data_IF_146941218355
#
_entry.id   IF_146941218355
#
_cell.length_a   1.000
_cell.length_b   1.000
_cell.length_c   1.000
_cell.angle_alpha   90.00
_cell.angle_beta   90.00
_cell.angle_gamma   90.00
#
_symmetry.space_group_name_H-M   'P 1'
#
loop_
_entity.id
_entity.type
_entity.pdbx_description
1 polymer ?
#
# COMPACT_ATOMS: atom_id res chain seq x y z
N UNK A 1 -3.04 4.30 6.62
CA UNK A 1 -2.57 2.70 5.93
C UNK A 1 -3.34 2.30 5.21
N UNK A 2 -4.54 2.61 4.74
CA UNK A 2 -4.57 2.48 3.19
C UNK A 2 -3.99 2.48 2.14
N UNK A 3 -3.52 3.74 2.10
CA UNK A 3 -2.63 4.04 0.69
C UNK A 3 -1.41 3.17 0.28
N UNK A 4 -0.19 2.74 1.94
CA UNK A 4 0.33 1.81 1.81
C UNK A 4 0.03 0.19 1.45
N UNK A 5 -1.37 0.03 1.62
CA UNK A 5 -2.16 -1.39 1.18
C UNK A 5 -2.34 -1.16 -0.01
N UNK A 6 -3.30 -0.02 -0.45
CA UNK A 6 -3.10 -0.09 -1.86
C UNK A 6 -1.48 -0.31 -2.84
N UNK A 7 -0.68 0.43 -2.11
CA UNK A 7 0.91 0.51 -3.02
C UNK A 7 1.25 -0.90 -2.98
N UNK A 8 0.67 -1.61 -2.22
CA UNK A 8 1.72 -3.32 -1.64
C UNK A 8 1.07 -4.27 -3.07
N UNK A 9 -0.74 -3.56 -2.93
CA UNK A 9 -1.55 -4.69 -3.59
C UNK A 9 -0.89 -3.95 -5.17
N UNK A 10 -0.55 -2.65 -5.60
CA UNK A 10 -0.37 -2.12 -6.78
C UNK A 10 0.97 -3.11 -7.57
N UNK A 11 2.31 -2.84 -6.95
CA UNK A 11 3.51 -3.37 -6.83
C UNK A 11 3.08 -5.06 -6.97
N UNK A 12 2.70 -5.39 -5.98
CA UNK A 12 2.02 -7.14 -6.27
C UNK A 12 1.41 -7.96 -7.71
N UNK A 13 0.35 -6.82 -8.02
CA UNK A 13 -0.15 -7.07 -9.51
C UNK A 13 1.05 -6.49 -10.50
N UNK A 14 1.91 -5.99 -10.30
CA UNK A 14 3.02 -5.45 -11.49
C UNK A 14 3.56 -6.50 -11.57
N UNK A 15 4.34 -7.21 -10.60
CA UNK A 15 4.98 -8.35 -10.38
C UNK A 15 4.10 -9.73 -11.30
N UNK A 16 2.78 -10.02 -10.98
CA UNK A 16 2.26 -11.09 -12.16
C UNK A 16 2.16 -10.98 -13.26
N UNK A 17 2.07 -9.63 -14.06
CA UNK A 17 2.16 -9.25 -15.20
C UNK A 17 3.41 -9.31 -16.05
N UNK A 18 4.30 -9.29 -15.40
CA UNK A 18 5.84 -9.52 -16.22
C UNK A 18 6.15 -10.77 -16.09
N UNK A 19 5.62 -12.03 -15.43
CA UNK A 19 6.30 -12.97 -15.23
C UNK A 19 4.86 -13.89 -15.56
N UNK A 20 4.46 -14.19 -17.11
CA UNK A 20 3.25 -15.07 -17.66
C UNK A 20 3.84 -16.69 -17.27
N UNK A 21 5.26 -17.00 -16.69
CA UNK A 21 5.45 -17.97 -16.69
C UNK A 21 5.68 -18.74 -15.24
N UNK A 22 5.16 -17.86 -14.09
CA UNK A 22 4.95 -18.64 -12.93
C UNK A 22 3.83 -19.21 -12.30
N UNK A 23 4.14 -20.65 -12.68
CA UNK A 23 3.79 -21.51 -11.66
C UNK A 23 4.09 -22.01 -10.39
N UNK A 24 2.91 -22.13 -9.55
CA UNK A 24 2.76 -23.28 -8.43
C UNK A 24 3.26 -22.01 -7.05
N UNK A 25 4.52 -21.05 -6.62
CA UNK A 25 4.54 -20.36 -6.03
C UNK A 25 4.00 -19.23 -5.76
N UNK A 26 2.88 -19.48 -6.53
CA UNK A 26 1.63 -18.11 -6.11
C UNK A 26 0.65 -18.50 -5.46
N UNK A 27 0.37 -19.36 -5.06
CA UNK A 27 -0.48 -19.81 -3.74
C UNK A 27 -0.24 -18.95 -2.29
N UNK A 28 0.89 -19.00 -2.03
CA UNK A 28 1.62 -18.24 -0.57
C UNK A 28 1.79 -16.90 -0.74
N UNK A 29 1.81 -16.32 -1.89
CA UNK A 29 1.63 -14.71 -2.40
C UNK A 29 0.01 -14.28 -2.58
N UNK A 30 -0.63 -15.54 -3.07
CA UNK A 30 -1.97 -14.84 -3.40
C UNK A 30 -2.52 -14.94 -2.03
N UNK A 31 -2.22 -16.08 -0.69
CA UNK A 31 -2.78 -15.60 0.23
C UNK A 31 -2.50 -14.46 1.49
N UNK A 32 -1.11 -14.17 1.34
CA UNK A 32 -0.80 -13.12 1.97
C UNK A 32 -1.59 -11.66 1.18
N UNK A 33 -1.69 -11.82 0.19
CA UNK A 33 -2.25 -10.77 -0.59
C UNK A 33 -3.61 -10.35 -0.29
N UNK A 34 -5.09 -12.12 0.00
CA UNK A 34 -5.68 -12.00 0.29
C UNK A 34 -6.50 -11.71 1.89
N UNK A 35 -5.11 -11.90 2.45
CA UNK A 35 -5.36 -11.92 3.92
C UNK A 35 -4.96 -9.76 3.85
N UNK A 36 -3.94 -9.34 3.30
CA UNK A 36 -4.14 -7.97 3.21
C UNK A 36 -5.31 -7.19 2.43
N UNK A 37 -5.99 -7.94 1.54
CA UNK A 37 -6.59 -7.47 1.19
C UNK A 37 -8.57 -7.44 2.14
N UNK A 38 -8.23 -8.58 3.01
CA UNK A 38 -9.34 -8.70 3.86
C UNK A 38 -8.86 -7.71 5.29
N UNK A 39 -7.90 -7.42 5.70
CA UNK A 39 -7.43 -6.53 6.43
C UNK A 39 -8.13 -5.00 5.82
N UNK A 40 -7.75 -4.66 5.04
CA UNK A 40 -7.99 -3.48 4.22
C UNK A 40 -9.57 -3.12 4.01
N UNK A 41 -10.39 -4.50 3.82
CA UNK A 41 -11.46 -4.28 3.38
C UNK A 41 -12.69 -4.61 4.67
N UNK A 42 -11.83 -4.91 5.62
CA UNK A 42 -12.47 -5.32 7.11
C UNK A 42 -13.18 -3.90 7.64
N UNK A 43 -13.78 -3.50 8.20
CA UNK A 43 -14.08 -2.22 8.68
C UNK A 43 -13.34 -1.92 10.19
N UNK A 44 -12.38 -2.13 10.55
CA UNK A 44 -11.63 -1.95 11.95
C UNK A 44 -10.99 -0.97 11.82
N UNK A 45 -9.90 -0.44 10.22
CA UNK A 45 -8.93 0.33 10.14
C UNK A 45 -9.87 1.17 9.61
N UNK A 46 -10.57 1.15 9.15
CA UNK A 46 -11.53 2.29 7.87
C UNK A 46 -12.42 3.56 8.82
N UNK A 47 -12.50 2.78 10.36
CA UNK A 47 -14.15 3.61 10.88
C UNK A 47 -13.75 3.64 12.32
N UNK A 48 -12.60 4.13 12.43
CA UNK A 48 -11.79 4.08 13.74
C UNK A 48 -13.48 4.82 14.93
N UNK A 49 -13.82 5.40 14.71
CA UNK A 49 -15.17 6.12 15.47
C UNK A 49 -15.86 5.11 15.56
N UNK A 50 -16.23 4.07 14.86
CA UNK A 50 -17.44 3.34 14.86
C UNK A 50 -17.41 1.94 15.34
N UNK A 51 -16.09 1.72 15.81
CA UNK A 51 -15.89 -0.20 15.63
C UNK A 51 -14.81 0.42 17.05
N UNK A 52 -15.26 -0.04 17.91
CA UNK A 52 -14.63 0.05 19.77
C UNK A 52 -14.03 -1.36 19.94
N UNK A 53 -13.41 -2.24 18.67
CA UNK A 53 -12.85 -3.33 18.83
C UNK A 53 -11.74 -3.33 17.82
N UNK A 54 -10.71 -2.66 18.04
CA UNK A 54 -9.29 -2.53 17.70
C UNK A 54 -9.00 -3.50 18.31
N UNK A 55 -8.73 -4.71 17.19
CA UNK A 55 -8.05 -5.84 17.87
C UNK A 55 -6.63 -5.58 18.26
N UNK A 56 -6.06 -5.85 19.31
CA UNK A 56 -4.20 -5.65 18.98
C UNK A 56 -3.68 -6.35 18.31
N UNK A 57 -4.38 -7.59 18.42
CA UNK A 57 -3.73 -8.96 17.50
C UNK A 57 -4.16 -8.82 15.78
N UNK A 58 -5.14 -8.30 15.60
CA UNK A 58 -5.25 -7.94 14.32
C UNK A 58 -4.03 -7.21 13.60
N UNK A 59 -4.12 -5.45 14.43
CA UNK A 59 -3.10 -4.90 13.58
C UNK A 59 -1.58 -5.32 13.64
N UNK A 60 -1.42 -6.37 15.18
CA UNK A 60 0.15 -7.21 14.94
C UNK A 60 0.15 -7.95 13.66
N UNK A 61 -1.01 -7.92 13.54
CA UNK A 61 -1.07 -9.23 12.01
C UNK A 61 -0.83 -8.48 10.71
N UNK A 62 -1.81 -7.31 11.12
CA UNK A 62 -1.78 -6.36 9.87
C UNK A 62 0.48 -5.49 9.67
N UNK A 63 0.67 -5.36 10.68
CA UNK A 63 2.07 -4.90 10.18
C UNK A 63 2.89 -6.73 10.28
N UNK A 64 2.85 -7.72 10.79
CA UNK A 64 3.88 -8.84 9.89
C UNK A 64 3.31 -8.96 8.81
N UNK A 65 2.23 -8.77 8.41
CA UNK A 65 2.08 -9.08 6.95
C UNK A 65 2.75 -7.93 5.85
N UNK A 66 2.26 -6.64 6.42
CA UNK A 66 2.40 -5.53 5.68
C UNK A 66 4.11 -5.88 5.27
N UNK A 67 4.83 -5.94 6.66
CA UNK A 67 6.46 -5.99 6.66
C UNK A 67 6.73 -7.14 5.61
N UNK A 68 6.61 -8.50 6.16
CA UNK A 68 6.63 -9.51 5.04
C UNK A 68 6.53 -9.38 3.86
N UNK A 69 5.43 -8.49 3.41
CA UNK A 69 5.26 -8.32 1.91
C UNK A 69 6.56 -7.65 1.17
N UNK A 70 7.07 -6.11 2.12
CA UNK A 70 7.33 -5.40 1.74
C UNK A 70 8.71 -5.67 1.57
N UNK A 71 9.48 -6.91 2.50
CA UNK A 71 10.88 -7.28 2.48
C UNK A 71 10.58 -8.53 1.52
N UNK A 72 9.92 -8.98 0.68
CA UNK A 72 9.93 -9.70 -0.76
C UNK A 72 11.20 -8.78 -1.30
N UNK A 73 12.30 -9.63 -1.77
CA UNK A 73 13.39 -9.45 -2.55
C UNK A 73 13.25 -9.02 -3.71
N UNK A 74 12.12 -9.53 -4.97
CA UNK A 74 11.56 -8.90 -5.84
C UNK A 74 10.96 -7.47 -6.08
N UNK A 75 9.98 -7.29 -4.85
CA UNK A 75 9.04 -6.03 -4.38
C UNK A 75 10.50 -5.11 -4.18
N UNK A 76 11.18 -5.13 -3.68
CA UNK A 76 12.59 -4.08 -2.81
C UNK A 76 12.85 -3.89 -4.52
N UNK A 77 13.44 -4.52 -5.12
CA UNK A 77 14.03 -4.27 -6.50
C UNK A 77 13.47 -3.88 -7.20
N UNK A 78 12.08 -3.56 -7.52
CA UNK A 78 11.20 -3.34 -8.33
C UNK A 78 10.88 -1.56 -7.57
N UNK A 79 10.65 -1.71 -6.20
CA UNK A 79 10.93 -0.13 -5.63
C UNK A 79 11.77 0.66 -5.77
N UNK A 80 12.38 -0.04 -5.58
CA UNK A 80 14.39 0.85 -6.35
C UNK A 80 14.08 0.94 -7.26
N UNK A 81 14.06 0.07 -8.17
CA UNK A 81 14.16 0.24 -9.75
C UNK A 81 13.22 1.63 -10.30
N UNK A 82 12.05 1.32 -9.31
CA UNK A 82 10.78 2.98 -9.63
C UNK A 82 11.39 4.29 -9.15
N UNK A 83 11.81 3.99 -8.15
CA UNK A 83 12.17 5.13 -7.02
C UNK A 83 13.29 5.82 -7.90
N UNK A 84 14.22 5.07 -8.41
CA UNK A 84 15.98 5.81 -9.53
C UNK A 84 14.94 5.94 -10.61
N UNK A 85 14.25 6.03 -10.94
CA UNK A 85 13.73 6.48 -12.62
C UNK A 85 12.91 7.98 -12.22
N UNK A 86 12.38 7.66 -11.33
CA UNK A 86 11.23 8.86 -10.92
C UNK A 86 12.63 10.00 -10.89
N UNK A 87 13.23 9.66 -9.99
CA UNK A 87 14.90 10.41 -9.65
C UNK A 87 15.26 11.22 -10.71
N UNK A 88 15.84 10.24 -11.75
CA UNK A 88 16.06 10.48 -13.26
C UNK A 88 15.39 11.38 -14.00
N UNK A 89 14.31 11.28 -13.28
CA UNK A 89 12.92 12.02 -14.26
C UNK A 89 13.27 11.31 -15.97
N UNK A 90 12.75 9.98 -15.54
CA UNK A 90 12.88 9.29 -16.78
C UNK A 90 11.24 8.33 -16.61
N UNK A 91 10.29 9.13 -17.99
CA UNK A 91 9.28 8.52 -18.34
C UNK A 91 9.10 7.04 -18.56
N UNK A 92 9.47 6.01 -18.30
CA UNK A 92 9.07 5.05 -18.23
C UNK A 92 7.97 3.83 -18.23
N UNK A 93 7.31 3.63 -19.40
CA UNK A 93 6.30 3.02 -19.10
C UNK A 93 5.71 1.70 -17.40
N UNK A 94 6.77 1.53 -17.00
CA UNK A 94 6.60 0.65 -16.25
C UNK A 94 6.30 1.48 -14.83
N UNK A 95 6.71 3.12 -14.80
CA UNK A 95 6.65 3.63 -14.14
C UNK A 95 4.56 3.89 -13.90
N UNK A 96 4.19 4.03 -15.13
CA UNK A 96 3.28 4.43 -15.79
C UNK A 96 1.97 3.51 -15.16
N UNK A 97 2.58 2.09 -15.70
CA UNK A 97 2.02 1.12 -15.29
C UNK A 97 1.67 0.73 -13.61
N UNK A 98 2.27 1.26 -12.95
CA UNK A 98 2.36 1.14 -11.32
C UNK A 98 1.52 2.31 -10.88
N UNK A 99 1.59 3.41 -11.68
CA UNK A 99 0.55 4.74 -11.11
C UNK A 99 -0.81 4.54 -11.34
N UNK A 100 -0.99 3.54 -12.59
CA UNK A 100 -2.30 3.54 -12.92
C UNK A 100 -2.76 2.45 -12.27
N UNK A 101 -2.11 1.59 -12.02
CA UNK A 101 -2.86 0.34 -11.28
C UNK A 101 -3.15 0.90 -9.43
N UNK A 102 -2.31 1.62 -9.11
CA UNK A 102 -2.36 2.57 -7.66
C UNK A 102 -3.64 3.41 -7.72
N UNK A 103 -3.95 4.42 -8.77
CA UNK A 103 -5.19 4.63 -9.34
C UNK A 103 -6.40 3.99 -9.25
N UNK A 104 -6.34 3.17 -10.11
CA UNK A 104 -7.24 2.09 -10.33
C UNK A 104 -7.85 1.54 -8.97
N UNK A 105 -6.76 0.92 -8.19
CA UNK A 105 -7.18 0.21 -7.09
C UNK A 105 -7.80 1.70 -5.78
N UNK A 106 -7.29 2.55 -5.69
CA UNK A 106 -7.66 3.85 -5.06
C UNK A 106 -9.16 4.10 -5.63
N UNK A 107 -9.50 4.23 -6.76
CA UNK A 107 -10.97 4.53 -7.29
C UNK A 107 -11.47 3.65 -6.83
N UNK A 108 -11.19 2.44 -7.49
CA UNK A 108 -12.12 1.28 -6.78
C UNK A 108 -12.35 0.60 -5.56
N UNK A 109 -11.89 1.35 -4.61
CA UNK A 109 -11.82 1.20 -3.23
C UNK A 109 -12.38 2.54 -2.51
N UNK A 110 -12.68 3.69 -3.19
CA UNK A 110 -13.20 4.45 -2.57
C UNK A 110 -14.69 4.94 -3.78
N UNK A 111 -14.81 4.71 -4.98
CA UNK A 111 -15.84 4.91 -5.26
C UNK A 111 -17.07 3.52 -5.17
N UNK A 112 -16.52 2.82 -5.12
CA UNK A 112 -17.36 1.49 -4.83
C UNK A 112 -18.55 1.84 -3.59
N UNK A 113 -18.11 2.25 -2.39
CA UNK A 113 -18.77 2.59 -1.09
C UNK A 113 -19.45 3.78 -1.10
N UNK A 114 -19.11 4.91 -1.94
CA UNK A 114 -18.96 6.05 -1.57
C UNK A 114 -19.56 7.33 -2.45
N UNK A 115 -20.46 6.91 -3.13
CA UNK A 115 -20.99 7.63 -4.33
C UNK A 115 -21.32 9.35 -3.81
N UNK A 116 -21.38 9.72 -2.13
CA UNK A 116 -21.53 11.23 -2.11
C UNK A 116 -20.33 11.91 -0.84
N UNK A 117 -19.24 11.18 -1.24
CA UNK A 117 -17.47 11.87 -0.26
C UNK A 117 -17.26 12.73 -1.43
N UNK A 118 -17.07 13.98 -0.77
CA UNK A 118 -16.34 14.85 -1.21
C UNK A 118 -14.51 14.49 -2.11
N UNK A 119 -14.38 13.30 -2.41
CA UNK A 119 -12.84 12.19 -2.44
C UNK A 119 -12.24 12.82 -3.76
N UNK A 120 -12.90 14.21 -4.07
CA UNK A 120 -12.14 14.39 -5.56
C UNK A 120 -11.17 15.06 -5.12
N UNK A 121 -11.09 15.62 -3.79
CA UNK A 121 -9.99 16.47 -3.24
C UNK A 121 -8.25 15.68 -3.33
N UNK A 122 -8.14 14.56 -3.66
CA UNK A 122 -6.83 13.27 -3.57
C UNK A 122 -6.34 13.32 -4.93
N UNK A 123 -7.42 13.52 -5.93
CA UNK A 123 -7.10 13.40 -7.34
C UNK A 123 -5.71 14.08 -7.86
N UNK A 124 -5.54 15.36 -7.41
CA UNK A 124 -4.58 16.11 -8.12
C UNK A 124 -3.53 15.53 -6.78
N UNK A 125 -3.37 14.71 -6.15
CA UNK A 125 -2.20 14.82 -5.46
C UNK A 125 -1.82 13.02 -5.14
N UNK A 126 -2.81 12.09 -6.48
CA UNK A 126 -2.68 10.48 -6.26
C UNK A 126 -1.75 9.98 -6.48
N UNK A 127 -0.96 10.39 -7.32
CA UNK A 127 0.40 10.32 -7.92
C UNK A 127 1.87 10.24 -7.16
N UNK A 128 1.49 11.66 -6.27
CA UNK A 128 2.58 11.94 -5.14
C UNK A 128 1.82 11.75 -3.70
N UNK A 129 1.28 11.09 -3.78
CA UNK A 129 0.35 10.12 -2.55
C UNK A 129 1.08 8.57 -3.11
N UNK A 130 1.17 8.16 -4.10
CA UNK A 130 1.29 6.62 -4.93
C UNK A 130 2.94 7.01 -4.85
N UNK A 131 3.82 7.73 -5.02
CA UNK A 131 5.59 7.96 -5.22
C UNK A 131 5.69 7.91 -3.44
N UNK A 132 5.19 8.75 -2.51
CA UNK A 132 5.61 8.96 -1.24
C UNK A 132 5.32 7.34 -0.69
N UNK A 133 4.62 6.61 -0.74
CA UNK A 133 4.07 5.34 -0.44
C UNK A 133 4.91 4.50 -0.82
N UNK A 134 5.77 4.20 -2.08
CA UNK A 134 6.62 3.56 -2.37
C UNK A 134 7.85 3.72 -1.52
N UNK A 135 8.00 5.15 -1.30
CA UNK A 135 9.34 5.33 -0.52
C UNK A 135 9.43 5.02 0.56
N UNK A 136 8.13 5.42 1.43
CA UNK A 136 7.92 5.03 2.74
C UNK A 136 7.81 3.34 2.79
N UNK A 137 7.66 2.09 1.56
CA UNK A 137 7.96 0.93 1.34
C UNK A 137 9.48 0.56 1.40
N UNK A 138 10.07 1.40 0.59
CA UNK A 138 11.94 1.33 0.24
C UNK A 138 12.08 1.52 2.04
N UNK A 139 11.64 2.43 2.81
CA UNK A 139 12.36 2.73 4.04
C UNK A 139 12.05 1.27 5.02
N UNK A 140 10.80 0.98 4.54
CA UNK A 140 10.05 -0.36 5.62
C UNK A 140 10.76 -1.72 5.32
N UNK A 141 11.84 -1.71 3.79
CA UNK A 141 12.72 -2.82 3.74
C UNK A 141 13.60 -2.97 3.55
N UNK A 142 14.35 -1.72 4.83
CA UNK A 142 15.31 -1.86 5.95
C UNK A 142 15.39 -3.16 6.48
N UNK A 143 16.18 -3.40 7.50
CA UNK A 143 16.96 -3.99 8.45
C UNK A 143 15.94 -3.87 9.82
N UNK A 144 15.88 -2.57 9.88
CA UNK A 144 15.21 -1.86 11.18
C UNK A 144 13.72 -0.90 10.51
N UNK A 145 13.30 -1.44 9.49
CA UNK A 145 12.18 -1.20 8.79
C UNK A 145 10.91 -1.30 9.63
N UNK A 146 10.86 -2.27 10.42
CA UNK A 146 9.74 -2.23 11.41
C UNK A 146 9.24 -1.79 12.35
N UNK A 147 10.60 -0.90 12.92
CA UNK A 147 10.19 0.20 14.01
C UNK A 147 9.75 1.30 13.33
N UNK A 148 10.42 1.51 11.81
CA UNK A 148 9.92 2.91 11.21
C UNK A 148 8.16 2.66 11.06
N UNK A 149 8.02 1.77 10.41
CA UNK A 149 6.61 1.08 10.26
C UNK A 149 5.41 1.40 11.51
N UNK A 150 6.18 0.73 12.93
CA UNK A 150 5.21 1.18 14.13
C UNK A 150 5.40 2.33 14.69
N UNK A 151 6.49 2.98 14.10
CA UNK A 151 6.20 4.76 14.58
C UNK A 151 5.61 5.56 13.42
N UNK A 152 5.72 5.28 12.25
CA UNK A 152 4.54 5.58 10.72
C UNK A 152 3.17 5.65 11.31
N UNK A 153 2.91 3.96 12.05
CA UNK A 153 1.36 3.87 12.44
C UNK A 153 0.97 4.69 13.38
N UNK A 154 1.74 4.67 14.64
CA UNK A 154 1.27 5.71 15.66
C UNK A 154 1.77 7.24 15.81
N UNK A 155 2.05 7.67 14.78
CA UNK A 155 2.24 9.21 14.62
C UNK A 155 1.13 9.88 14.78
N UNK A 156 0.53 11.07 15.35
CA UNK A 156 -0.51 11.14 15.43
C UNK A 156 -0.86 12.70 14.75
N UNK A 157 -0.01 12.40 13.23
CA UNK A 157 0.11 13.76 12.29
C UNK A 157 -1.51 13.69 11.90
N UNK A 158 -2.86 13.26 11.82
CA UNK A 158 -3.93 13.19 11.17
C UNK A 158 -4.86 13.05 12.72
N UNK A 159 -5.05 13.77 13.95
CA UNK A 159 -5.32 14.34 15.54
C UNK A 159 -5.53 15.37 15.53
N UNK A 160 -4.96 16.49 15.24
CA UNK A 160 -5.11 17.79 15.56
C UNK A 160 -4.83 18.69 14.34
N UNK A 161 -6.27 18.63 13.62
CA UNK A 161 -6.52 20.08 13.67
C UNK A 161 -8.07 20.53 13.71
N UNK A 162 -8.47 20.68 14.96
CA UNK A 162 -9.70 21.69 15.27
C UNK A 162 -9.32 22.70 15.45
N UNK A 163 -8.73 24.08 14.82
CA UNK A 163 -9.38 25.31 14.70
C UNK A 163 -11.09 25.27 14.77
#
# INVERSE_FOLDING_TARGET
MDFLLISIEAINLYNLDENHTYKINSLKTNTHLNILFLIRCGNPLRHPKSYALYNFTEIIKAIYYIHKSVHDSRMQKRINKILKAIYHNNQLSYIKKYLERFKYIYYKTQNYYNAKSNIYLYDKYIIEIAICNLYIMHIIGNKDGIYFLVKYLKSPFYIYKNI
#
